data_IF_442634800624
#
_entry.id   IF_442634800624
#
_cell.length_a   1.000
_cell.length_b   1.000
_cell.length_c   1.000
_cell.angle_alpha   90.00
_cell.angle_beta   90.00
_cell.angle_gamma   90.00
#
_symmetry.space_group_name_H-M   'P 1'
#
loop_
_entity.id
_entity.type
_entity.pdbx_description
1 polymer ?
#
# COMPACT_ATOMS: atom_id res chain seq x y z
N UNK A 1 -7.67 -11.95 -4.64
CA UNK A 1 -7.23 -10.16 -4.22
C UNK A 1 -6.80 -10.63 -2.70
N UNK A 2 -6.63 -9.62 -1.94
CA UNK A 2 -6.75 -9.23 -0.56
C UNK A 2 -8.14 -8.31 -0.59
N UNK A 3 -9.05 -8.67 -0.51
CA UNK A 3 -10.62 -8.45 -0.79
C UNK A 3 -10.74 -6.44 0.03
N UNK A 4 -9.66 -6.58 0.98
CA UNK A 4 -9.30 -5.11 2.00
C UNK A 4 -9.17 -3.70 0.87
N UNK A 5 -8.43 -4.32 -0.12
CA UNK A 5 -8.00 -3.25 -1.26
C UNK A 5 -9.05 -2.49 -2.09
N UNK A 6 -9.54 -3.88 -2.81
CA UNK A 6 -10.88 -3.51 -4.02
C UNK A 6 -12.11 -3.04 -2.91
N UNK A 7 -12.19 -2.97 -1.86
CA UNK A 7 -13.33 -2.51 -0.75
C UNK A 7 -12.69 -1.36 -0.37
N UNK A 8 -11.33 -0.75 -0.72
CA UNK A 8 -11.28 0.87 -0.13
C UNK A 8 -12.40 1.99 -0.76
N UNK A 9 -12.86 2.74 -0.07
CA UNK A 9 -13.88 3.92 -0.34
C UNK A 9 -13.20 4.82 -1.32
N UNK A 10 -14.31 5.33 -2.39
CA UNK A 10 -13.68 5.86 -3.73
C UNK A 10 -13.05 7.06 -3.50
N UNK A 11 -13.48 7.74 -2.15
CA UNK A 11 -12.72 9.07 -1.79
C UNK A 11 -11.42 8.72 -1.42
N UNK A 12 -10.77 7.47 -0.68
CA UNK A 12 -9.40 7.14 -1.07
C UNK A 12 -9.03 6.80 -2.18
N UNK A 13 -9.77 6.06 -3.17
CA UNK A 13 -9.14 5.83 -4.16
C UNK A 13 -8.63 7.15 -5.78
N UNK A 14 -9.33 7.68 -4.84
CA UNK A 14 -9.37 9.32 -5.53
C UNK A 14 -8.16 9.75 -5.44
N UNK A 15 -7.24 9.27 -4.10
CA UNK A 15 -6.46 10.08 -4.14
C UNK A 15 -4.92 9.33 -4.19
N UNK A 16 -5.06 7.67 -4.51
CA UNK A 16 -3.59 6.93 -4.27
C UNK A 16 -4.01 6.11 -5.41
N UNK A 17 -2.76 5.38 -6.18
CA UNK A 17 -2.89 4.48 -7.52
C UNK A 17 -2.00 3.05 -6.40
N UNK A 18 -3.23 2.10 -7.06
CA UNK A 18 -3.37 0.80 -6.69
C UNK A 18 -2.54 -0.08 -7.73
N UNK A 19 -1.22 -0.85 -7.37
CA UNK A 19 -0.79 -1.63 -7.89
C UNK A 19 -0.75 -2.71 -7.13
N UNK A 20 -1.27 -4.08 -7.89
CA UNK A 20 -0.99 -5.30 -7.37
C UNK A 20 0.55 -6.33 -8.64
N UNK A 21 1.20 -6.87 -7.52
CA UNK A 21 1.86 -7.87 -8.31
C UNK A 21 1.49 -8.97 -7.95
N UNK A 22 2.34 -10.28 -8.36
CA UNK A 22 1.77 -11.54 -8.49
C UNK A 22 3.04 -11.91 -8.11
N UNK A 23 3.57 -12.43 -7.18
CA UNK A 23 4.64 -13.72 -6.92
C UNK A 23 4.88 -14.83 -7.97
N UNK A 24 4.13 -15.28 -8.77
CA UNK A 24 4.18 -16.39 -9.78
C UNK A 24 4.97 -15.63 -11.03
N UNK A 25 4.57 -13.97 -11.23
CA UNK A 25 5.50 -13.39 -12.64
C UNK A 25 7.12 -12.82 -12.12
N UNK A 26 7.68 -12.89 -13.17
CA UNK A 26 9.33 -12.07 -13.17
C UNK A 26 8.79 -10.80 -12.63
N UNK A 27 8.14 -9.70 -13.15
CA UNK A 27 7.63 -8.51 -12.05
C UNK A 27 7.46 -8.01 -10.96
N UNK A 28 6.81 -9.52 -10.68
CA UNK A 28 6.16 -9.49 -9.09
C UNK A 28 7.29 -9.59 -8.01
N UNK A 29 7.88 -10.73 -8.78
CA UNK A 29 9.02 -11.11 -7.96
C UNK A 29 10.14 -10.16 -7.89
N UNK A 30 10.44 -9.11 -8.99
CA UNK A 30 11.28 -7.73 -8.89
C UNK A 30 11.08 -6.55 -7.87
N UNK A 31 9.55 -6.32 -8.39
CA UNK A 31 8.93 -5.77 -7.71
C UNK A 31 8.91 -6.35 -5.94
N UNK A 32 8.57 -7.00 -5.67
CA UNK A 32 8.67 -7.47 -3.99
C UNK A 32 10.53 -7.32 -3.56
N UNK A 33 11.60 -7.14 -4.64
CA UNK A 33 12.93 -7.54 -4.14
C UNK A 33 12.86 -5.93 -4.21
N UNK A 34 12.78 -4.95 -5.26
CA UNK A 34 12.97 -3.65 -5.15
C UNK A 34 12.44 -3.04 -3.54
N UNK A 35 11.15 -3.36 -3.64
CA UNK A 35 10.88 -3.27 -1.93
C UNK A 35 11.27 -3.60 -0.75
N UNK A 36 12.53 -4.76 -0.70
CA UNK A 36 12.62 -5.72 0.27
C UNK A 36 11.81 -6.16 1.30
N UNK A 37 10.60 -7.11 0.70
CA UNK A 37 9.65 -7.53 1.20
C UNK A 37 10.03 -8.29 1.51
N UNK A 38 10.26 -9.05 2.38
CA UNK A 38 10.47 -10.36 3.22
C UNK A 38 9.38 -11.62 3.52
N UNK A 39 8.05 -11.18 3.44
CA UNK A 39 7.11 -12.30 3.81
C UNK A 39 5.85 -11.71 3.22
N UNK A 40 5.11 -12.57 2.86
CA UNK A 40 3.96 -12.35 1.87
C UNK A 40 2.59 -13.03 3.18
N UNK A 41 1.33 -11.83 2.83
CA UNK A 41 1.21 -10.55 2.15
C UNK A 41 2.24 -9.07 2.33
N UNK A 42 2.74 -8.71 1.70
CA UNK A 42 3.87 -7.43 1.64
C UNK A 42 2.27 -6.13 0.84
N UNK A 43 1.82 -5.25 1.81
CA UNK A 43 1.53 -3.83 1.57
C UNK A 43 2.36 -2.91 1.56
N UNK A 44 2.92 -2.05 0.55
CA UNK A 44 3.92 -1.13 0.76
C UNK A 44 2.99 0.60 0.21
N UNK A 45 3.13 1.41 0.56
CA UNK A 45 2.64 2.89 0.69
C UNK A 45 4.13 3.56 0.23
N UNK A 46 3.78 4.35 -1.38
CA UNK A 46 4.84 5.35 -1.35
C UNK A 46 6.29 4.45 -1.80
N UNK A 47 6.25 3.25 -1.79
CA UNK A 47 7.46 2.10 -1.97
C UNK A 47 8.15 1.71 -0.51
N UNK A 48 7.37 2.50 0.28
CA UNK A 48 7.80 2.18 1.84
C UNK A 48 7.03 0.88 2.21
N UNK A 49 7.50 -0.67 2.93
CA UNK A 49 6.79 -1.55 3.19
C UNK A 49 6.05 -1.13 4.80
N UNK A 50 4.79 -1.03 4.75
CA UNK A 50 4.08 -0.87 5.79
C UNK A 50 3.34 -1.85 6.85
N UNK A 51 2.88 -3.10 6.01
CA UNK A 51 2.47 -4.20 6.28
C UNK A 51 3.25 -5.23 6.21
N UNK A 52 3.66 -6.05 6.82
CA UNK A 52 4.09 -7.78 6.28
C UNK A 52 3.69 -8.31 7.42
N UNK A 53 3.12 -9.69 5.84
CA UNK A 53 2.88 -10.96 6.91
C UNK A 53 1.51 -11.41 7.46
N UNK A 54 0.76 -9.84 7.23
CA UNK A 54 -0.53 -9.57 8.00
C UNK A 54 -1.17 -8.63 7.26
N UNK A 55 -2.11 -8.80 6.84
CA UNK A 55 -3.83 -8.28 6.26
C UNK A 55 -4.15 -6.93 6.60
N UNK A 56 -3.96 -6.06 7.03
CA UNK A 56 -4.84 -4.73 7.99
C UNK A 56 -6.72 -4.69 7.60
N UNK A 57 -6.74 -4.23 8.98
CA UNK A 57 -8.24 -3.89 8.70
C UNK A 57 -8.54 -3.04 7.49
N UNK A 58 -9.98 -2.79 7.42
CA UNK A 58 -10.29 -1.78 6.05
C UNK A 58 -9.72 -0.07 6.73
N UNK A 59 -10.34 -0.07 8.41
CA UNK A 59 -10.32 1.11 8.75
C UNK A 59 -8.85 1.61 8.48
N UNK A 60 -8.28 0.35 9.41
CA UNK A 60 -6.67 0.67 9.60
C UNK A 60 -5.63 1.31 8.36
N UNK A 61 -6.02 0.03 7.41
CA UNK A 61 -5.19 0.56 6.12
C UNK A 61 -5.88 2.17 5.61
N UNK A 62 -7.07 2.55 5.63
CA UNK A 62 -7.70 4.08 5.32
C UNK A 62 -6.85 5.01 6.28
N UNK A 63 -6.66 4.47 7.59
CA UNK A 63 -6.04 5.81 8.70
C UNK A 63 -4.58 6.12 7.84
N UNK A 64 -3.96 4.72 7.54
CA UNK A 64 -2.47 4.98 7.28
C UNK A 64 -2.62 5.77 6.37
N UNK A 65 -3.13 5.27 5.13
CA UNK A 65 -2.94 5.90 3.70
C UNK A 65 -3.62 7.77 4.03
N UNK A 66 -4.26 7.84 4.82
CA UNK A 66 -4.44 9.29 5.04
C UNK A 66 -3.60 10.15 5.81
N UNK A 67 -2.80 9.49 6.65
CA UNK A 67 -1.80 9.78 7.20
C UNK A 67 -0.68 10.48 6.74
N UNK A 68 -0.33 9.10 5.62
CA UNK A 68 0.36 9.51 4.98
C UNK A 68 0.13 10.77 3.62
N UNK A 69 -0.49 11.17 3.14
CA UNK A 69 -1.21 11.57 2.24
C UNK A 69 -1.24 12.84 3.14
N UNK A 70 -1.53 13.61 4.12
CA UNK A 70 -1.30 14.29 5.09
C UNK A 70 -0.15 14.81 5.48
N UNK A 71 0.61 14.04 5.74
CA UNK A 71 1.73 13.93 6.12
C UNK A 71 2.71 14.63 4.68
N UNK A 72 2.23 14.31 3.38
CA UNK A 72 2.77 14.80 2.20
C UNK A 72 2.23 16.47 1.76
N UNK A 73 1.19 16.40 2.03
CA UNK A 73 0.46 17.70 1.63
C UNK A 73 0.94 18.98 2.91
N UNK A 74 0.51 18.30 3.53
CA UNK A 74 1.89 18.92 4.75
C UNK A 74 2.48 19.62 4.85
N UNK A 75 3.67 19.48 4.24
CA UNK A 75 5.06 19.87 4.31
C UNK A 75 5.57 20.54 3.17
N UNK A 76 4.21 21.20 2.17
CA UNK A 76 3.63 22.40 1.48
C UNK A 76 4.49 23.60 2.14
N UNK A 77 4.06 23.79 3.93
CA UNK A 77 4.35 25.17 4.14
C UNK A 77 5.43 25.28 4.84
N UNK A 78 6.71 25.19 4.41
CA UNK A 78 7.84 26.02 5.07
C UNK A 78 8.45 26.70 3.73
#
# INVERSE_FOLDING_TARGET
MAKSVEDLPTEIKSFIEVHKWDMRTLEGNFRFRELKGRDLPTIALDGEIVYESIIPGQEELIAEITRLWQRKNNRGSI
#
